data_IF_602177642202
#
_entry.id   IF_602177642202
#
_cell.length_a   1.000
_cell.length_b   1.000
_cell.length_c   1.000
_cell.angle_alpha   90.00
_cell.angle_beta   90.00
_cell.angle_gamma   90.00
#
_symmetry.space_group_name_H-M   'P 1'
#
loop_
_entity.id
_entity.type
_entity.pdbx_description
1 polymer ?
#
# COMPACT_ATOMS: atom_id res chain seq x y z
N UNK A 1 1.70 -21.41 6.87
CA UNK A 1 1.32 -22.93 6.71
C UNK A 1 -0.35 -22.99 7.50
N UNK A 2 -1.01 -24.00 6.88
CA UNK A 2 -2.54 -24.08 7.54
C UNK A 2 -2.86 -24.66 8.38
N UNK A 3 -3.62 -25.13 9.32
CA UNK A 3 -3.97 -26.11 10.38
C UNK A 3 -5.63 -26.26 10.82
N UNK A 4 -6.15 -27.17 10.16
CA UNK A 4 -7.87 -27.45 10.97
C UNK A 4 -7.55 -27.47 12.33
N UNK A 5 -8.62 -26.86 12.88
CA UNK A 5 -8.82 -27.06 13.89
C UNK A 5 -10.11 -28.44 14.16
N UNK A 6 -10.09 -28.85 15.72
CA UNK A 6 -10.95 -30.28 16.03
C UNK A 6 -12.78 -29.33 15.55
N UNK A 7 -12.84 -27.73 15.80
CA UNK A 7 -13.98 -27.37 15.92
C UNK A 7 -14.71 -27.27 14.37
N UNK A 8 -13.49 -27.00 13.71
CA UNK A 8 -14.48 -26.83 12.30
C UNK A 8 -13.49 -25.55 11.63
N UNK A 9 -12.88 -24.58 12.75
CA UNK A 9 -12.46 -23.59 12.23
C UNK A 9 -10.76 -23.77 11.60
N UNK A 10 -10.39 -22.50 10.97
CA UNK A 10 -8.89 -22.74 10.50
C UNK A 10 -7.80 -21.66 11.30
N UNK A 11 -6.87 -22.19 11.23
CA UNK A 11 -5.67 -21.53 11.78
C UNK A 11 -4.47 -21.32 10.55
N UNK A 12 -4.20 -19.86 10.24
CA UNK A 12 -2.87 -19.54 9.57
C UNK A 12 -1.70 -19.55 10.30
N UNK A 13 -0.97 -20.19 10.35
CA UNK A 13 0.19 -19.78 10.96
C UNK A 13 1.33 -19.27 10.03
N UNK A 14 1.56 -17.49 10.13
CA UNK A 14 2.79 -16.59 9.47
C UNK A 14 3.95 -16.52 10.08
N UNK A 15 4.87 -17.02 9.31
CA UNK A 15 6.31 -16.99 10.34
C UNK A 15 6.84 -15.84 9.38
N UNK A 16 8.16 -14.96 10.74
CA UNK A 16 8.27 -13.93 10.07
C UNK A 16 9.63 -14.00 8.86
N UNK A 17 9.85 -15.53 8.81
CA UNK A 17 11.29 -15.60 7.96
C UNK A 17 10.74 -16.04 6.10
N UNK A 18 12.12 -15.28 5.33
CA UNK A 18 11.78 -14.96 3.88
C UNK A 18 10.96 -16.06 3.04
N UNK A 19 10.73 -17.29 3.58
CA UNK A 19 10.07 -18.44 2.97
C UNK A 19 8.82 -19.24 3.82
N UNK A 20 8.55 -18.54 5.26
CA UNK A 20 7.46 -18.94 5.83
C UNK A 20 7.89 -20.66 6.43
N UNK A 21 9.08 -20.61 6.08
CA UNK A 21 9.51 -22.22 6.56
C UNK A 21 9.38 -22.51 8.10
N UNK A 22 9.11 -20.87 8.75
CA UNK A 22 9.07 -21.76 10.72
C UNK A 22 10.72 -22.02 11.00
N UNK A 23 11.81 -21.73 10.55
CA UNK A 23 13.23 -22.38 10.70
C UNK A 23 13.41 -23.28 11.57
N UNK A 24 14.76 -24.32 11.52
CA UNK A 24 14.90 -25.65 11.50
C UNK A 24 14.65 -26.03 13.38
N UNK A 25 14.53 -24.53 14.07
CA UNK A 25 14.44 -25.29 15.73
C UNK A 25 12.86 -25.01 16.43
N UNK A 26 12.05 -24.71 15.52
CA UNK A 26 10.41 -24.81 15.53
C UNK A 26 10.39 -23.76 16.04
N UNK A 27 11.09 -23.03 16.89
CA UNK A 27 10.79 -22.06 17.72
C UNK A 27 10.63 -20.34 17.19
N UNK A 28 9.54 -20.20 16.13
CA UNK A 28 9.74 -19.05 15.61
C UNK A 28 8.00 -18.47 16.37
N UNK A 29 8.46 -16.93 16.15
CA UNK A 29 7.57 -16.09 16.27
C UNK A 29 6.42 -16.12 15.12
N UNK A 30 5.60 -17.22 15.89
CA UNK A 30 4.68 -17.14 14.41
C UNK A 30 2.98 -15.88 14.45
N UNK A 31 2.96 -15.41 13.49
CA UNK A 31 1.73 -14.91 13.91
C UNK A 31 0.44 -15.81 13.62
N UNK A 32 -0.25 -16.18 14.58
CA UNK A 32 -1.41 -17.04 14.27
C UNK A 32 -2.73 -16.03 14.65
N UNK A 33 -3.16 -16.26 13.05
CA UNK A 33 -4.57 -15.71 12.75
C UNK A 33 -5.76 -16.92 13.01
N UNK A 34 -6.48 -16.59 13.56
CA UNK A 34 -7.31 -17.80 13.74
C UNK A 34 -8.53 -17.02 12.86
N UNK A 35 -9.28 -18.34 12.72
CA UNK A 35 -10.43 -18.27 11.70
C UNK A 35 -11.52 -19.25 12.40
N UNK A 36 -12.96 -18.94 12.85
CA UNK A 36 -13.56 -19.39 13.34
C UNK A 36 -14.35 -19.91 12.61
N UNK A 37 -14.76 -21.42 12.55
CA UNK A 37 -15.72 -22.06 11.97
C UNK A 37 -16.64 -21.40 11.23
N UNK A 38 -17.66 -21.64 10.06
CA UNK A 38 -18.50 -20.91 9.92
C UNK A 38 -19.68 -21.01 10.63
N UNK A 39 -20.41 -20.25 10.52
CA UNK A 39 -21.84 -20.61 11.57
C UNK A 39 -22.84 -21.50 11.03
N UNK A 40 -23.28 -22.29 12.26
CA UNK A 40 -24.45 -23.33 11.21
C UNK A 40 -25.63 -22.91 10.61
N UNK A 41 -25.74 -23.35 9.48
CA UNK A 41 -26.58 -23.29 8.57
C UNK A 41 -25.73 -22.57 7.35
N UNK A 42 -24.81 -22.49 7.47
CA UNK A 42 -23.73 -21.93 6.43
C UNK A 42 -24.03 -22.63 5.19
N UNK A 43 -24.14 -22.13 4.05
CA UNK A 43 -24.26 -23.08 2.83
C UNK A 43 -23.08 -23.59 2.62
N UNK A 44 -22.93 -25.11 2.17
CA UNK A 44 -21.32 -25.79 2.06
C UNK A 44 -21.46 -26.08 0.76
N UNK A 45 -20.44 -25.11 0.56
CA UNK A 45 -20.21 -24.95 -1.14
C UNK A 45 -19.15 -26.66 -0.98
N UNK A 46 -19.29 -27.36 -0.77
CA UNK A 46 -18.29 -28.93 -0.78
C UNK A 46 -18.20 -29.07 -1.61
N UNK A 47 -19.52 -29.38 -3.00
CA UNK A 47 -19.77 -30.10 -4.18
C UNK A 47 -19.44 -28.68 -5.43
N UNK A 48 -18.67 -27.56 -5.07
CA UNK A 48 -17.92 -27.24 -6.36
C UNK A 48 -16.43 -26.91 -5.93
N UNK A 49 -15.79 -26.70 -6.49
CA UNK A 49 -14.64 -26.75 -6.17
C UNK A 49 -14.29 -24.94 -6.01
N UNK A 50 -14.30 -24.36 -4.54
CA UNK A 50 -13.99 -23.53 -4.38
C UNK A 50 -12.65 -22.89 -4.49
N UNK A 51 -11.43 -23.83 -5.24
CA UNK A 51 -10.24 -23.22 -5.25
C UNK A 51 -9.64 -24.02 -7.00
N UNK A 52 -9.01 -23.72 -7.72
CA UNK A 52 -8.75 -24.53 -8.37
C UNK A 52 -7.13 -24.46 -8.24
N UNK A 53 -6.49 -26.32 -8.30
CA UNK A 53 -5.22 -26.47 -7.59
C UNK A 53 -4.44 -26.50 -8.97
N UNK A 54 -4.46 -24.81 -9.62
CA UNK A 54 -4.04 -24.52 -10.84
C UNK A 54 -3.50 -23.21 -10.72
N UNK A 55 -2.29 -22.65 -11.02
CA UNK A 55 -1.90 -21.76 -11.26
C UNK A 55 -2.81 -20.52 -11.91
N UNK A 56 -3.09 -19.63 -11.43
CA UNK A 56 -4.05 -18.46 -12.70
C UNK A 56 -3.21 -18.24 -13.63
N UNK A 57 -3.60 -18.08 -14.60
CA UNK A 57 -2.79 -17.84 -16.18
C UNK A 57 -2.26 -16.09 -16.12
N UNK A 58 -1.54 -15.63 -16.61
CA UNK A 58 -0.47 -14.78 -16.40
C UNK A 58 -1.41 -13.43 -17.31
N UNK A 59 -2.45 -13.64 -17.82
CA UNK A 59 -3.80 -12.89 -18.66
C UNK A 59 -4.31 -12.88 -17.30
N UNK A 60 -4.83 -13.37 -16.73
CA UNK A 60 -6.06 -13.37 -15.79
C UNK A 60 -5.42 -12.69 -14.70
N UNK A 61 -4.19 -13.10 -14.06
CA UNK A 61 -3.73 -11.82 -12.83
C UNK A 61 -3.39 -10.55 -13.57
N UNK A 62 -3.16 -10.08 -14.30
CA UNK A 62 -2.84 -9.21 -15.03
C UNK A 62 -4.11 -8.28 -15.42
N UNK A 63 -5.43 -8.66 -15.56
CA UNK A 63 -6.38 -8.10 -15.71
C UNK A 63 -7.66 -7.82 -14.35
N UNK A 64 -6.75 -8.81 -13.61
CA UNK A 64 -7.53 -8.45 -12.67
C UNK A 64 -8.08 -7.26 -11.90
N UNK A 65 -7.18 -6.82 -11.56
CA UNK A 65 -7.37 -4.96 -10.59
C UNK A 65 -8.35 -4.39 -11.90
N UNK A 66 -8.26 -4.67 -13.07
CA UNK A 66 -8.88 -3.87 -14.28
C UNK A 66 -10.34 -4.14 -14.17
N UNK A 67 -10.42 -5.61 -14.49
CA UNK A 67 -11.73 -6.29 -14.10
C UNK A 67 -12.77 -5.67 -12.65
N UNK A 68 -11.77 -5.62 -11.90
CA UNK A 68 -12.41 -5.56 -10.48
C UNK A 68 -12.72 -4.10 -10.69
N UNK A 69 -11.80 -2.70 -11.18
CA UNK A 69 -12.69 -1.60 -10.92
C UNK A 69 -13.89 -1.51 -12.19
N UNK A 70 -13.41 -2.12 -13.25
CA UNK A 70 -14.45 -1.96 -13.82
C UNK A 70 -16.04 -2.59 -13.48
N UNK A 71 -16.08 -3.92 -12.75
CA UNK A 71 -17.35 -4.35 -12.35
C UNK A 71 -18.22 -3.41 -10.95
N UNK A 72 -16.97 -2.62 -10.07
CA UNK A 72 -17.42 -1.34 -9.49
C UNK A 72 -17.82 -0.42 -9.79
N UNK A 73 -17.59 -0.32 -11.35
CA UNK A 73 -18.15 1.07 -12.01
C UNK A 73 -16.97 1.96 -11.74
N UNK A 74 -15.81 2.08 -11.81
CA UNK A 74 -14.68 3.15 -11.13
C UNK A 74 -14.68 3.59 -13.06
N UNK A 75 -14.51 4.96 -13.68
CA UNK A 75 -14.15 4.93 -14.93
C UNK A 75 -12.82 4.77 -15.24
N UNK A 76 -12.58 4.01 -16.23
CA UNK A 76 -10.79 3.73 -16.60
C UNK A 76 -10.67 4.02 -17.91
N UNK A 77 -11.46 4.93 -18.58
CA UNK A 77 -11.09 5.28 -20.42
C UNK A 77 -9.76 5.80 -20.19
N UNK A 78 -9.26 6.68 -18.90
CA UNK A 78 -8.35 7.81 -19.37
C UNK A 78 -7.21 7.34 -18.49
N UNK A 79 -7.48 5.82 -18.20
CA UNK A 79 -6.17 5.62 -17.28
C UNK A 79 -6.03 4.07 -17.59
N UNK A 80 -4.36 3.77 -17.57
CA UNK A 80 -3.78 2.34 -17.22
C UNK A 80 -4.01 1.67 -15.94
N UNK A 81 -5.46 1.41 -15.62
CA UNK A 81 -5.33 0.50 -14.05
C UNK A 81 -4.74 -0.84 -14.36
N UNK A 82 -3.49 -1.12 -13.91
CA UNK A 82 -2.94 -2.58 -13.78
C UNK A 82 -2.65 -2.78 -12.32
N UNK A 83 -2.31 -3.95 -11.74
CA UNK A 83 -2.10 -4.25 -10.40
C UNK A 83 -1.41 -3.73 -9.88
N UNK A 84 -0.28 -3.06 -10.43
CA UNK A 84 1.11 -2.06 -10.37
C UNK A 84 0.28 -0.83 -9.25
N UNK A 85 -0.49 -0.45 -10.61
CA UNK A 85 -1.16 0.89 -9.68
C UNK A 85 -2.43 0.50 -8.36
N UNK A 86 -2.79 -0.25 -8.29
CA UNK A 86 -3.64 -0.92 -7.23
C UNK A 86 -2.86 -1.28 -6.08
N UNK A 87 -1.27 -1.58 -6.27
CA UNK A 87 -0.01 -1.70 -5.66
C UNK A 87 0.40 0.17 -5.06
N UNK A 88 0.76 0.53 -5.81
CA UNK A 88 1.09 2.20 -5.84
C UNK A 88 0.36 2.92 -5.01
N UNK A 89 -0.90 3.30 -5.50
CA UNK A 89 -2.13 4.01 -4.62
C UNK A 89 -2.03 3.77 -3.01
N UNK A 90 -2.08 2.64 -2.93
CA UNK A 90 -2.11 2.15 -0.89
C UNK A 90 -0.76 2.86 -0.03
N UNK A 91 0.36 2.52 -1.03
CA UNK A 91 1.62 2.40 -0.18
C UNK A 91 2.17 4.54 -0.65
N UNK A 92 1.87 5.16 -1.48
CA UNK A 92 1.31 6.80 -1.36
C UNK A 92 0.64 6.97 -0.48
N UNK A 93 -0.58 6.71 -0.38
CA UNK A 93 -1.52 6.95 0.61
C UNK A 93 -0.93 7.05 1.78
N UNK A 94 -0.45 5.56 2.42
CA UNK A 94 0.17 5.30 3.57
C UNK A 94 1.08 6.52 4.19
N UNK A 95 2.14 7.05 3.04
CA UNK A 95 3.30 8.20 2.92
C UNK A 95 2.56 9.23 3.23
N UNK A 96 1.05 9.79 2.27
CA UNK A 96 0.67 11.21 2.81
C UNK A 96 -0.05 11.16 4.11
N UNK A 97 -0.34 10.27 4.38
CA UNK A 97 -1.03 10.30 6.04
C UNK A 97 0.20 10.46 6.90
N UNK A 98 1.33 10.43 6.18
CA UNK A 98 2.57 10.28 7.70
C UNK A 98 2.67 9.59 8.81
N UNK A 99 1.94 8.12 8.25
CA UNK A 99 2.88 6.78 8.87
C UNK A 99 4.41 6.44 8.23
N UNK A 100 5.07 6.20 9.56
CA UNK A 100 6.12 6.04 9.60
C UNK A 100 6.92 5.10 8.46
N UNK A 101 7.85 5.36 8.26
CA UNK A 101 8.88 4.80 6.65
C UNK A 101 8.93 3.51 7.29
N UNK A 102 9.54 2.90 8.26
CA UNK A 102 9.59 1.41 9.09
C UNK A 102 8.45 0.76 8.84
N UNK A 103 6.95 1.15 9.55
CA UNK A 103 5.96 0.53 10.06
C UNK A 103 5.22 0.51 7.91
N UNK A 104 5.62 1.39 7.15
CA UNK A 104 4.89 1.44 5.54
C UNK A 104 6.11 0.15 5.12
N UNK A 105 7.10 0.14 4.96
CA UNK A 105 8.25 -0.38 4.37
C UNK A 105 7.90 -2.26 5.02
N UNK A 106 7.43 -2.44 6.20
CA UNK A 106 6.98 -3.43 6.92
C UNK A 106 5.88 -3.78 6.21
N UNK A 107 4.68 -2.83 6.07
CA UNK A 107 3.74 -3.21 5.52
C UNK A 107 3.71 -3.96 4.36
N UNK A 108 4.24 -3.24 3.56
CA UNK A 108 4.40 -2.88 1.85
C UNK A 108 5.27 -4.52 1.21
N UNK A 109 6.66 -4.57 2.36
CA UNK A 109 7.11 -5.74 2.18
C UNK A 109 8.39 -4.98 1.33
N UNK A 110 8.97 -3.96 1.54
CA UNK A 110 10.24 -2.92 1.06
C UNK A 110 11.70 -3.74 1.34
N UNK A 111 12.21 -3.76 0.91
CA UNK A 111 13.76 -4.25 1.88
C UNK A 111 14.92 -2.71 1.73
N UNK A 112 14.16 -1.92 1.11
CA UNK A 112 15.71 -0.75 1.27
C UNK A 112 14.58 0.51 1.11
N UNK A 113 15.03 1.51 1.68
CA UNK A 113 14.07 2.87 1.78
C UNK A 113 14.37 3.47 0.04
N UNK A 114 15.17 2.83 -0.40
CA UNK A 114 15.43 3.74 -1.66
C UNK A 114 14.08 3.05 -2.87
N UNK A 115 14.08 1.61 -2.55
CA UNK A 115 13.00 1.18 -3.82
C UNK A 115 11.64 1.69 -3.27
N UNK A 116 11.15 1.84 -1.80
CA UNK A 116 9.83 2.42 -1.02
C UNK A 116 9.89 4.24 -1.52
N UNK A 117 11.46 4.93 -1.45
CA UNK A 117 10.66 6.70 -1.76
C UNK A 117 10.35 7.02 -3.54
N UNK A 118 10.11 5.91 -4.31
CA UNK A 118 9.17 5.81 -5.71
C UNK A 118 7.88 6.40 -5.47
N UNK A 119 7.48 5.56 -4.36
CA UNK A 119 6.09 5.99 -4.08
C UNK A 119 6.06 6.89 -2.65
N UNK A 120 6.64 7.60 -2.04
CA UNK A 120 6.83 9.09 -1.27
C UNK A 120 6.40 10.15 -2.04
N UNK A 121 5.25 10.17 -2.53
CA UNK A 121 4.76 11.27 -3.38
C UNK A 121 3.86 12.37 -2.50
N UNK A 122 4.42 13.66 -2.29
CA UNK A 122 3.74 14.81 -2.04
C UNK A 122 1.98 15.06 -2.29
N UNK A 123 1.46 14.77 -1.92
CA UNK A 123 0.49 15.23 -2.18
C UNK A 123 -0.01 16.48 -2.62
N UNK A 124 -0.58 17.33 -3.26
CA UNK A 124 -1.31 18.45 -4.12
C UNK A 124 -1.06 19.39 -2.51
N UNK A 125 -2.20 19.20 -1.28
CA UNK A 125 -2.15 20.03 -0.22
C UNK A 125 -0.50 20.03 0.71
N UNK A 126 0.04 19.09 0.41
CA UNK A 126 1.60 18.94 0.93
C UNK A 126 2.75 19.82 0.20
N UNK A 127 2.57 20.15 -1.19
CA UNK A 127 3.05 21.07 -2.08
C UNK A 127 2.62 22.72 -1.53
N UNK A 128 1.35 22.71 -2.08
CA UNK A 128 0.85 24.02 -1.44
C UNK A 128 1.25 24.43 -0.19
N UNK A 129 0.87 23.59 1.16
CA UNK A 129 1.16 23.79 2.30
C UNK A 129 2.57 24.12 2.11
N UNK A 130 3.47 23.75 1.80
CA UNK A 130 5.15 23.92 1.84
C UNK A 130 5.60 25.73 0.64
N UNK A 131 4.53 25.37 -0.26
CA UNK A 131 4.91 26.88 -1.00
C UNK A 131 4.53 27.89 -0.14
N UNK A 132 3.23 27.60 0.52
CA UNK A 132 2.87 28.97 1.38
C UNK A 132 3.83 29.52 2.51
N UNK A 133 4.58 28.58 2.70
CA UNK A 133 5.54 28.66 3.98
C UNK A 133 6.78 29.19 3.35
N UNK A 134 6.93 29.15 2.21
CA UNK A 134 8.07 29.79 1.40
C UNK A 134 7.77 31.29 1.11
N UNK A 135 6.37 31.89 0.63
CA UNK A 135 5.77 32.67 0.61
C UNK A 135 6.11 33.71 1.67
N UNK A 136 5.42 33.09 2.60
CA UNK A 136 5.33 33.96 3.69
C UNK A 136 6.77 34.51 4.31
N UNK A 137 7.88 33.72 4.15
CA UNK A 137 9.43 33.86 4.71
C UNK A 137 9.55 35.07 3.45
N UNK A 138 9.03 35.33 2.44
CA UNK A 138 9.65 36.34 1.37
C UNK A 138 9.10 37.56 1.78
N UNK A 139 7.78 37.63 2.15
CA UNK A 139 7.49 39.30 2.51
C UNK A 139 7.35 39.61 3.91
N UNK A 140 9.00 38.95 4.42
CA UNK A 140 9.03 39.34 5.92
C UNK A 140 10.97 39.90 5.88
N UNK A 141 11.57 40.00 4.49
CA UNK A 141 12.34 41.08 3.71
C UNK A 141 12.18 42.19 3.81
N UNK A 142 13.37 42.56 4.15
CA UNK A 142 13.01 44.61 3.85
C UNK A 142 13.69 44.59 2.71
N UNK A 143 12.67 45.33 2.27
CA UNK A 143 12.80 45.98 0.77
C UNK A 143 14.12 47.05 0.83
N UNK A 144 15.05 46.95 0.33
CA UNK A 144 16.03 47.95 0.23
C UNK A 144 15.86 48.78 -0.71
N UNK A 145 14.78 49.45 -0.71
CA UNK A 145 14.78 51.10 -1.64
C UNK A 145 16.04 51.90 -1.47
N UNK A 146 17.14 51.58 -2.17
CA UNK A 146 18.40 52.67 -2.47
C UNK A 146 17.84 53.48 -3.85
N UNK A 147 16.54 54.14 -4.08
CA UNK A 147 16.65 55.16 -5.36
C UNK A 147 18.28 56.01 -4.57
N UNK A 148 18.88 55.56 -5.61
CA UNK A 148 19.74 56.56 -6.26
C UNK A 148 19.50 57.75 -7.31
N UNK A 149 18.80 58.79 -6.84
CA UNK A 149 18.36 59.73 -7.19
C UNK A 149 19.91 60.80 -8.11
N UNK A 150 20.32 60.04 -9.23
CA UNK A 150 21.32 60.29 -9.82
C UNK A 150 21.02 61.85 -10.54
N UNK A 151 21.45 62.40 -9.41
CA UNK A 151 21.29 64.30 -9.74
C UNK A 151 22.56 64.54 -11.36
N UNK A 152 21.83 64.83 -12.47
CA UNK A 152 22.15 65.06 -13.40
C UNK A 152 22.51 67.26 -13.33
N UNK A 153 24.22 67.26 -13.57
CA UNK A 153 24.63 68.69 -13.33
C UNK A 153 24.91 68.99 -14.83
#
# INVERSE_FOLDING_TARGET
QFVFTSNGGIQFKKYSQKNDQGGVDGNSDALIIPVPPDPEGSQDYSNDSWYLDERLGARSCRSFMKNVCTAVGIDIKDRDIVNHSGRSTPITSLFQKGVAIGTTMSITGHKSESSYRIYARSSNKQKEDALSLLISSVGALPCNSQDSEASIK
#
